data_IF_966915612741
#
_entry.id   IF_966915612741
#
_cell.length_a   1.000
_cell.length_b   1.000
_cell.length_c   1.000
_cell.angle_alpha   90.00
_cell.angle_beta   90.00
_cell.angle_gamma   90.00
#
_symmetry.space_group_name_H-M   'P 1'
#
loop_
_entity.id
_entity.type
_entity.pdbx_description
1 polymer ?
#
# COMPACT_ATOMS: atom_id res chain seq x y z
N UNK A 1 -2.30 26.82 27.45
CA UNK A 1 -2.69 27.16 25.62
C UNK A 1 -2.86 26.03 25.50
N UNK A 2 -4.85 25.49 24.70
CA UNK A 2 -5.14 24.19 24.24
C UNK A 2 -4.34 24.24 23.01
N UNK A 3 -3.17 23.26 23.05
CA UNK A 3 -2.22 22.80 22.28
C UNK A 3 -3.58 21.62 21.47
N UNK A 4 -3.16 22.02 19.89
CA UNK A 4 -4.48 21.29 18.88
C UNK A 4 -3.79 19.78 18.47
N UNK A 5 -3.51 19.12 19.41
CA UNK A 5 -2.48 18.29 18.82
C UNK A 5 -3.65 16.82 18.99
N UNK A 6 -4.85 16.82 18.54
CA UNK A 6 -5.74 15.98 18.12
C UNK A 6 -6.59 16.46 16.26
N UNK A 7 -6.21 17.29 16.08
CA UNK A 7 -6.60 18.25 14.73
C UNK A 7 -6.53 16.54 14.08
N UNK A 8 -5.22 16.46 13.22
CA UNK A 8 -4.69 15.46 12.72
C UNK A 8 -5.14 14.44 12.57
N UNK A 9 -6.17 13.85 14.06
CA UNK A 9 -7.17 12.97 13.63
C UNK A 9 -8.05 12.80 13.18
N UNK A 10 -8.46 13.87 13.54
CA UNK A 10 -9.97 14.40 12.78
C UNK A 10 -9.97 13.70 11.43
N UNK A 11 -10.98 13.27 10.95
CA UNK A 11 -12.04 13.13 10.03
C UNK A 11 -11.99 14.33 9.20
N UNK A 12 -11.05 14.33 7.57
CA UNK A 12 -10.95 15.65 6.61
C UNK A 12 -12.64 16.06 6.33
N UNK A 13 -13.54 16.39 6.14
CA UNK A 13 -14.74 17.17 5.55
C UNK A 13 -14.33 17.98 4.62
N UNK A 14 -14.70 18.57 3.58
CA UNK A 14 -14.46 19.72 2.57
C UNK A 14 -16.00 19.79 2.18
N UNK A 15 -16.81 21.10 2.12
CA UNK A 15 -18.23 21.25 1.48
C UNK A 15 -19.37 19.93 1.95
N UNK A 16 -19.16 19.61 3.55
CA UNK A 16 -19.80 18.94 3.84
C UNK A 16 -19.35 17.09 3.33
N UNK A 17 -18.22 16.83 2.49
CA UNK A 17 -18.02 15.41 2.07
C UNK A 17 -16.95 15.10 2.61
N UNK A 18 -16.83 13.83 3.09
CA UNK A 18 -16.17 13.43 3.92
C UNK A 18 -15.11 12.31 2.41
N UNK A 19 -13.67 12.97 3.27
CA UNK A 19 -12.53 12.86 2.25
C UNK A 19 -11.80 11.36 2.52
N UNK A 20 -11.96 10.60 3.12
CA UNK A 20 -11.60 8.98 3.76
C UNK A 20 -11.64 8.41 2.49
N UNK A 21 -12.77 8.25 1.96
CA UNK A 21 -12.62 7.25 0.71
C UNK A 21 -11.68 7.71 -0.27
N UNK A 22 -11.16 9.06 -0.80
CA UNK A 22 -10.41 9.17 -1.24
C UNK A 22 -8.83 8.94 -0.70
N UNK A 23 -8.32 9.72 0.38
CA UNK A 23 -7.37 9.02 0.91
C UNK A 23 -7.31 8.02 0.92
N UNK A 24 -8.55 6.98 1.36
CA UNK A 24 -8.19 5.31 1.36
C UNK A 24 -7.16 4.63 0.20
N UNK A 25 -7.96 5.89 -0.83
CA UNK A 25 -7.97 4.85 -2.38
C UNK A 25 -6.28 5.07 -3.01
N UNK A 26 -5.71 6.37 -2.32
CA UNK A 26 -4.93 6.96 -2.94
C UNK A 26 -3.57 6.25 -2.94
N UNK A 27 -3.77 5.14 -2.00
CA UNK A 27 -1.70 4.21 -2.09
C UNK A 27 -1.90 3.33 -3.66
N UNK A 28 -2.89 3.21 -3.86
CA UNK A 28 -3.66 1.83 -5.33
C UNK A 28 -2.86 2.68 -6.53
N UNK A 29 -2.75 4.40 -6.52
CA UNK A 29 -2.01 5.15 -7.68
C UNK A 29 -0.85 4.82 -7.72
N UNK A 30 0.09 4.55 -6.33
CA UNK A 30 1.42 5.09 -6.71
C UNK A 30 2.21 3.50 -7.10
N UNK A 31 1.00 2.08 -7.34
CA UNK A 31 1.73 0.94 -7.93
C UNK A 31 1.38 0.56 -9.71
N UNK A 32 1.79 1.51 -10.61
CA UNK A 32 1.79 1.42 -11.85
C UNK A 32 2.21 -0.08 -12.53
N UNK A 33 1.52 -0.50 -13.51
CA UNK A 33 1.78 -1.82 -14.39
C UNK A 33 2.60 -1.08 -14.86
N UNK A 34 2.96 -2.30 -15.80
CA UNK A 34 3.75 -2.28 -17.19
C UNK A 34 3.74 -3.58 -18.27
N UNK A 35 2.98 -3.62 -19.28
CA UNK A 35 3.32 -4.82 -20.22
C UNK A 35 4.37 -5.02 -21.39
N UNK A 36 5.55 -4.11 -20.71
CA UNK A 36 6.80 -4.13 -21.48
C UNK A 36 8.02 -4.92 -20.97
N UNK A 37 8.36 -5.93 -21.54
CA UNK A 37 9.26 -6.54 -20.73
C UNK A 37 10.23 -6.01 -19.70
N UNK A 38 11.09 -5.06 -20.44
CA UNK A 38 11.81 -3.84 -20.04
C UNK A 38 11.24 -2.90 -19.23
N UNK A 39 11.02 -2.74 -18.27
CA UNK A 39 9.92 -1.73 -17.46
C UNK A 39 10.77 -0.45 -17.39
N UNK A 40 9.91 0.87 -16.60
CA UNK A 40 10.76 1.76 -16.05
C UNK A 40 11.67 1.01 -14.46
N UNK A 41 12.56 1.86 -14.28
CA UNK A 41 13.05 1.47 -12.84
C UNK A 41 12.27 1.42 -11.23
N UNK A 42 11.13 2.15 -11.59
CA UNK A 42 10.29 1.79 -10.26
C UNK A 42 9.37 0.45 -10.39
N UNK A 43 8.56 0.34 -11.61
CA UNK A 43 8.24 -0.84 -11.63
C UNK A 43 9.40 -2.07 -11.83
N UNK A 44 10.82 -2.08 -12.14
CA UNK A 44 11.42 -2.91 -11.70
C UNK A 44 11.60 -3.23 -10.60
N UNK A 45 11.90 -2.20 -10.01
CA UNK A 45 12.02 -1.79 -8.08
C UNK A 45 10.77 -2.54 -7.76
N UNK A 46 9.69 -2.46 -8.28
CA UNK A 46 8.09 -3.13 -6.84
C UNK A 46 7.99 -4.81 -7.56
N UNK A 47 8.47 -4.77 -8.78
CA UNK A 47 8.01 -6.34 -9.33
C UNK A 47 9.36 -7.52 -8.23
N UNK A 48 10.83 -6.61 -8.23
CA UNK A 48 11.73 -7.35 -7.47
C UNK A 48 11.18 -7.19 -5.83
N UNK A 49 11.01 -6.36 -5.52
CA UNK A 49 10.54 -6.33 -3.82
C UNK A 49 9.18 -7.13 -3.65
N UNK A 50 8.31 -7.47 -4.48
CA UNK A 50 7.27 -8.77 -4.52
C UNK A 50 7.54 -9.84 -4.63
N UNK A 51 8.71 -9.85 -5.83
CA UNK A 51 9.09 -11.38 -6.08
C UNK A 51 10.21 -12.13 -4.86
N UNK A 52 10.59 -10.89 -4.06
CA UNK A 52 11.48 -11.38 -2.51
C UNK A 52 10.66 -11.18 -1.38
N UNK A 53 9.16 -10.55 -1.10
CA UNK A 53 8.69 -10.47 0.16
C UNK A 53 7.59 -11.94 -0.28
N UNK A 54 7.06 -12.39 -1.52
CA UNK A 54 6.59 -13.50 -2.02
C UNK A 54 7.24 -14.87 -1.73
N UNK A 55 8.54 -14.57 -2.20
CA UNK A 55 9.27 -16.00 -1.89
C UNK A 55 10.01 -16.24 -0.54
N UNK A 56 9.95 -15.17 0.36
CA UNK A 56 10.43 -15.17 1.63
C UNK A 56 9.11 -16.13 2.77
N UNK A 57 8.26 -15.00 3.01
CA UNK A 57 6.78 -15.51 2.77
C UNK A 57 6.15 -17.01 3.15
N UNK A 58 5.82 -17.26 1.18
CA UNK A 58 5.55 -18.65 0.66
C UNK A 58 6.23 -19.71 1.17
N UNK A 59 7.51 -19.34 0.93
CA UNK A 59 8.57 -20.58 1.37
C UNK A 59 8.25 -21.72 2.48
N UNK A 60 7.87 -21.36 3.89
CA UNK A 60 7.06 -22.01 4.69
C UNK A 60 5.97 -22.84 4.56
N UNK A 61 5.09 -22.20 3.12
CA UNK A 61 3.59 -22.37 2.55
C UNK A 61 3.41 -23.57 2.10
N UNK A 62 2.50 -25.32 2.22
CA UNK A 62 2.46 -25.96 1.16
C UNK A 62 1.44 -25.02 0.02
N UNK A 63 0.66 -25.99 -0.87
CA UNK A 63 0.20 -25.38 -1.92
C UNK A 63 -0.91 -24.81 -2.37
N UNK A 64 -1.42 -25.72 -1.05
CA UNK A 64 -2.86 -25.13 -0.76
C UNK A 64 -2.78 -23.36 -0.07
N UNK A 65 -1.63 -23.27 0.87
CA UNK A 65 -1.32 -22.20 1.47
C UNK A 65 -0.70 -20.97 0.64
N UNK A 66 -0.27 -21.42 -0.45
CA UNK A 66 -0.03 -20.43 -1.40
C UNK A 66 -0.77 -20.07 -2.03
N UNK A 67 -2.32 -20.39 -2.24
CA UNK A 67 -3.81 -19.48 -3.17
C UNK A 67 -4.00 -18.48 -2.53
N UNK A 68 -3.24 -18.32 -0.87
CA UNK A 68 -3.32 -17.38 -0.40
C UNK A 68 -2.26 -15.70 -0.72
N UNK A 69 -1.31 -15.99 -1.73
CA UNK A 69 -0.41 -15.38 -1.96
C UNK A 69 -0.72 -14.51 -2.16
N UNK A 70 -1.96 -13.83 -2.87
CA UNK A 70 -2.11 -12.85 -4.19
C UNK A 70 -2.96 -11.63 -3.02
N UNK A 71 -3.45 -11.99 -2.28
CA UNK A 71 -4.65 -11.46 -1.10
C UNK A 71 -3.19 -10.73 0.25
N UNK A 72 -2.33 -11.80 0.69
CA UNK A 72 -1.22 -11.79 1.28
C UNK A 72 -0.11 -10.70 1.03
N UNK A 73 0.15 -10.18 -0.11
CA UNK A 73 0.94 -9.75 -0.96
C UNK A 73 0.41 -8.03 -0.65
N UNK A 74 -1.18 -8.16 -1.52
CA UNK A 74 -1.85 -6.95 -1.38
C UNK A 74 -2.35 -6.18 -0.40
N UNK A 75 -2.27 -7.02 0.74
CA UNK A 75 -2.39 -6.37 2.53
C UNK A 75 -1.34 -5.67 2.71
N UNK A 76 0.24 -6.67 2.19
CA UNK A 76 0.97 -6.13 3.41
C UNK A 76 1.19 -4.65 2.32
N UNK A 77 1.14 -4.87 0.68
CA UNK A 77 1.91 -3.07 0.59
C UNK A 77 0.74 -2.20 0.95
N UNK A 78 -0.79 -2.62 0.90
CA UNK A 78 -1.95 -1.77 0.93
C UNK A 78 -1.49 -0.50 2.51
N UNK A 79 -0.99 -1.78 3.30
CA UNK A 79 -0.97 -1.40 5.00
C UNK A 79 0.08 -0.02 4.80
N UNK A 80 1.48 -1.02 4.48
CA UNK A 80 2.77 -0.74 4.34
C UNK A 80 2.64 0.86 3.75
N UNK A 81 1.78 0.78 2.25
CA UNK A 81 1.94 1.69 1.63
C UNK A 81 1.12 3.59 2.29
N UNK A 82 -0.01 2.95 3.13
CA UNK A 82 -0.76 3.67 3.89
C UNK A 82 0.00 3.90 5.39
N UNK A 83 0.73 3.29 6.24
CA UNK A 83 2.08 3.81 7.26
C UNK A 83 2.75 5.31 6.83
N UNK A 84 3.22 4.31 5.20
CA UNK A 84 4.42 5.23 4.79
C UNK A 84 4.03 6.87 4.65
N UNK A 85 2.75 6.93 3.88
CA UNK A 85 2.58 8.28 3.69
C UNK A 85 1.62 8.63 4.95
N UNK A 86 1.12 7.92 5.66
CA UNK A 86 0.91 8.69 7.19
C UNK A 86 1.87 9.02 8.08
N UNK A 87 3.54 8.91 7.44
CA UNK A 87 4.28 9.23 8.23
C UNK A 87 4.82 10.98 7.22
N UNK A 88 3.84 11.53 6.48
CA UNK A 88 4.59 12.51 5.41
C UNK A 88 3.60 13.45 6.97
N UNK A 89 4.57 14.87 6.21
CA UNK A 89 3.80 15.94 7.02
C UNK A 89 2.29 16.45 6.48
#
# INVERSE_FOLDING_TARGET
MNENLFTSFTTPVILGLPLVTLIVLFPSLLFPTSNRLVSNRFVTLQQWMLQLVSKQMMSIHNSKGQTWTLMLMSLILFIGSTNLLGLLP
#
